data_IF_812733736455
#
_entry.id   IF_812733736455
#
_cell.length_a   1.000
_cell.length_b   1.000
_cell.length_c   1.000
_cell.angle_alpha   90.00
_cell.angle_beta   90.00
_cell.angle_gamma   90.00
#
_symmetry.space_group_name_H-M   'P 1'
#
loop_
_entity.id
_entity.type
_entity.pdbx_description
1 polymer ?
#
# COMPACT_ATOMS: atom_id res chain seq x y z
N UNK A 1 -13.48 2.49 -36.62
CA UNK A 1 -12.98 1.76 -35.49
C UNK A 1 -13.32 2.64 -34.17
N UNK A 2 -14.28 2.49 -32.93
CA UNK A 2 -14.15 2.66 -31.88
C UNK A 2 -12.75 2.34 -31.37
N UNK A 3 -11.38 3.35 -30.49
CA UNK A 3 -10.46 2.47 -29.74
C UNK A 3 -11.10 2.30 -28.25
N UNK A 4 -10.85 1.06 -28.13
CA UNK A 4 -10.32 0.53 -26.42
C UNK A 4 -9.40 1.73 -25.83
N UNK A 5 -10.29 2.10 -25.22
CA UNK A 5 -9.71 2.59 -23.91
C UNK A 5 -9.36 2.14 -22.83
N UNK A 6 -8.19 1.23 -22.62
CA UNK A 6 -7.47 0.29 -21.60
C UNK A 6 -6.95 0.93 -20.36
N UNK A 7 -7.77 0.54 -19.04
CA UNK A 7 -7.10 1.73 -18.02
C UNK A 7 -6.15 0.81 -17.25
N UNK A 8 -5.08 1.18 -17.14
CA UNK A 8 -4.03 0.30 -16.59
C UNK A 8 -4.19 0.45 -14.55
N UNK A 9 -4.16 -0.91 -14.13
CA UNK A 9 -4.09 -0.33 -12.81
C UNK A 9 -2.30 -0.54 -12.41
N UNK A 10 -2.40 -0.48 -10.91
CA UNK A 10 -0.65 -0.45 -10.14
C UNK A 10 -0.43 -1.79 -9.95
N UNK A 11 0.74 -2.18 -9.89
CA UNK A 11 1.82 -3.79 -9.49
C UNK A 11 1.33 -3.72 -7.52
N UNK A 12 1.87 -5.02 -7.57
CA UNK A 12 1.78 -4.98 -6.00
C UNK A 12 2.17 -4.11 -4.97
N UNK A 13 1.54 -3.51 -3.94
CA UNK A 13 2.71 -3.07 -3.03
C UNK A 13 3.42 -3.64 -2.38
N UNK A 14 2.72 -4.98 -1.33
CA UNK A 14 3.51 -6.14 -0.15
C UNK A 14 4.98 -6.64 -0.57
N UNK A 15 5.27 -7.17 -1.50
CA UNK A 15 6.26 -7.73 -2.26
C UNK A 15 7.22 -6.78 -2.34
N UNK A 16 7.02 -5.84 -3.32
CA UNK A 16 7.89 -4.12 -3.00
C UNK A 16 8.23 -3.50 -2.11
N UNK A 17 7.75 -3.37 -1.06
CA UNK A 17 8.30 -2.85 0.34
C UNK A 17 8.79 -4.00 0.90
N UNK A 18 8.64 -5.13 0.50
CA UNK A 18 9.55 -6.50 0.93
C UNK A 18 11.09 -6.55 0.72
N UNK A 19 11.32 -6.08 -0.84
CA UNK A 19 11.63 -6.05 -1.92
C UNK A 19 12.47 -4.66 -1.41
N UNK A 20 12.39 -3.74 -0.96
CA UNK A 20 12.88 -2.73 -0.43
C UNK A 20 12.86 -2.36 1.28
N UNK A 21 13.25 -3.85 1.51
CA UNK A 21 13.96 -3.64 2.50
C UNK A 21 12.74 -3.29 4.02
N UNK A 22 11.93 -2.87 3.86
CA UNK A 22 10.76 -2.26 4.84
C UNK A 22 10.04 -4.16 5.22
N UNK A 23 10.44 -3.82 6.58
CA UNK A 23 9.90 -5.04 7.42
C UNK A 23 8.75 -5.24 7.64
N UNK A 24 8.02 -6.04 7.31
CA UNK A 24 6.19 -6.03 7.26
C UNK A 24 6.08 -7.14 8.04
N UNK A 25 5.08 -7.25 8.91
CA UNK A 25 4.43 -8.03 9.86
C UNK A 25 3.18 -9.06 8.58
N UNK A 26 2.48 -10.37 8.98
CA UNK A 26 1.94 -10.82 7.66
C UNK A 26 0.42 -10.10 7.86
N UNK A 27 -0.10 -9.94 8.99
CA UNK A 27 -1.04 -9.37 9.22
C UNK A 27 -1.52 -7.92 8.74
N UNK A 28 -0.96 -6.90 9.51
CA UNK A 28 -0.97 -5.47 9.03
C UNK A 28 -0.18 -4.79 8.48
N UNK A 29 0.60 -5.91 7.34
CA UNK A 29 1.69 -5.14 6.55
C UNK A 29 1.87 -3.89 6.14
N UNK A 30 0.41 -3.48 5.47
CA UNK A 30 0.54 -2.50 4.79
C UNK A 30 0.00 -1.00 5.84
N UNK A 31 -0.39 -0.96 6.76
CA UNK A 31 -1.10 -0.55 8.34
C UNK A 31 0.77 -0.36 8.56
N UNK A 32 1.28 -0.96 8.86
CA UNK A 32 2.75 -0.78 9.29
C UNK A 32 4.15 0.16 8.51
N UNK A 33 3.52 -0.29 7.36
CA UNK A 33 4.21 -0.12 6.27
C UNK A 33 4.19 1.98 6.38
N UNK A 34 2.68 2.06 6.01
CA UNK A 34 2.38 3.53 6.73
C UNK A 34 2.89 4.21 8.06
N UNK A 35 3.42 3.28 9.15
CA UNK A 35 3.64 4.00 10.07
C UNK A 35 5.59 3.85 10.23
N UNK A 36 5.79 2.79 9.67
CA UNK A 36 7.68 2.70 9.68
C UNK A 36 8.11 3.28 8.62
N UNK A 37 7.30 3.32 7.35
CA UNK A 37 8.29 3.74 6.39
C UNK A 37 7.33 4.24 4.91
N UNK A 38 6.35 5.33 5.81
CA UNK A 38 5.43 6.07 4.99
C UNK A 38 6.32 6.60 3.45
N UNK A 39 7.32 7.00 3.37
CA UNK A 39 8.29 7.62 1.87
C UNK A 39 8.35 6.37 1.59
N UNK A 40 8.72 5.06 1.72
CA UNK A 40 8.77 4.29 0.91
C UNK A 40 7.56 3.74 0.14
N UNK A 41 6.24 3.57 0.84
CA UNK A 41 4.82 3.56 0.11
C UNK A 41 4.67 4.46 -1.09
N UNK A 42 5.14 5.94 -0.63
CA UNK A 42 5.14 6.94 -1.26
C UNK A 42 6.44 6.71 -2.82
N UNK A 43 6.76 5.94 -2.59
CA UNK A 43 8.04 5.80 -4.00
C UNK A 43 7.23 4.60 -4.73
N UNK A 44 6.80 3.36 -4.37
CA UNK A 44 6.05 2.33 -4.35
C UNK A 44 4.96 2.96 -5.27
N UNK A 45 4.33 4.10 -4.72
CA UNK A 45 2.97 4.57 -5.50
C UNK A 45 3.62 5.41 -6.67
N UNK A 46 4.71 6.11 -6.52
CA UNK A 46 5.15 7.22 -7.34
C UNK A 46 6.04 5.84 -8.84
N UNK A 47 6.63 4.72 -8.66
CA UNK A 47 7.45 4.02 -9.25
C UNK A 47 6.12 3.51 -10.63
N UNK A 48 4.94 3.28 -10.08
CA UNK A 48 3.83 2.80 -10.51
C UNK A 48 2.90 3.76 -11.19
N UNK A 49 3.29 4.92 -10.81
CA UNK A 49 2.63 6.24 -11.70
C UNK A 49 3.92 6.24 -13.02
N UNK A 50 5.06 6.34 -12.62
CA UNK A 50 5.65 6.60 -13.69
C UNK A 50 5.94 5.11 -14.69
N UNK A 51 5.72 4.09 -14.34
CA UNK A 51 5.34 2.80 -15.01
C UNK A 51 4.20 2.60 -15.85
N UNK A 52 3.13 3.87 -16.00
CA UNK A 52 2.11 3.98 -17.09
C UNK A 52 0.73 3.78 -15.69
N UNK A 53 0.54 3.37 -14.50
CA UNK A 53 -0.94 3.20 -13.97
C UNK A 53 -1.25 4.13 -14.11
N UNK A 54 -2.42 4.52 -14.49
CA UNK A 54 -4.02 4.91 -14.74
C UNK A 54 -4.51 5.42 -13.12
N UNK A 55 -4.71 4.05 -12.37
CA UNK A 55 -5.17 4.67 -11.05
C UNK A 55 -3.89 3.42 -9.91
N UNK A 56 -4.21 4.30 -8.72
CA UNK A 56 -3.26 3.60 -7.85
C UNK A 56 -4.58 2.89 -6.72
N UNK A 57 -4.13 1.98 -5.87
CA UNK A 57 -4.59 1.63 -5.27
C UNK A 57 -4.69 2.05 -3.84
N UNK A 58 -4.97 2.56 -2.49
CA UNK A 58 -4.11 3.13 -0.94
C UNK A 58 -3.73 1.89 -0.83
N UNK A 59 -2.70 1.83 0.27
CA UNK A 59 -1.97 1.28 1.12
C UNK A 59 -2.91 1.18 2.30
N UNK A 60 -4.25 0.74 2.43
CA UNK A 60 -5.03 0.60 3.78
C UNK A 60 -5.96 -0.86 3.54
N UNK A 61 -5.30 -1.66 3.12
CA UNK A 61 -5.70 -3.17 3.35
C UNK A 61 -5.89 -3.96 4.45
N UNK A 62 -4.31 -3.74 5.39
CA UNK A 62 -4.32 -4.10 6.58
C UNK A 62 -4.82 -3.05 7.80
N UNK A 63 -5.35 -2.12 7.33
CA UNK A 63 -5.93 -1.02 8.00
C UNK A 63 -7.11 -1.59 8.69
N UNK A 64 -7.34 -2.65 9.44
CA UNK A 64 -8.59 -3.71 9.75
C UNK A 64 -8.34 -3.17 11.37
N UNK A 65 -9.64 -2.55 12.18
CA UNK A 65 -9.28 -2.38 13.01
C UNK A 65 -9.16 -3.53 14.29
N UNK A 66 -9.73 -4.58 13.62
CA UNK A 66 -9.68 -5.47 15.14
C UNK A 66 -8.44 -6.51 14.84
N UNK A 67 -7.24 -6.61 13.46
CA UNK A 67 -6.67 -6.83 13.28
C UNK A 67 -4.99 -5.63 13.94
N UNK A 68 -5.33 -4.59 13.71
CA UNK A 68 -4.11 -3.66 14.75
C UNK A 68 -4.76 -3.66 16.27
N UNK A 69 -5.57 -3.98 16.42
CA UNK A 69 -6.51 -3.69 18.29
C UNK A 69 -5.10 -5.51 18.55
N UNK A 70 -4.56 -6.27 17.65
CA UNK A 70 -3.82 -7.25 18.40
C UNK A 70 -2.59 -7.24 18.58
N UNK A 71 -2.26 -5.81 17.55
CA UNK A 71 -1.00 -4.68 18.16
C UNK A 71 -1.11 -3.78 18.64
N UNK A 72 -2.22 -3.47 19.50
CA UNK A 72 -2.34 -2.51 20.09
C UNK A 72 -2.54 -1.16 19.38
N UNK A 73 -2.53 -0.97 18.17
CA UNK A 73 -2.74 0.13 17.12
C UNK A 73 -4.14 0.62 16.68
N UNK A 74 -5.48 0.03 17.35
CA UNK A 74 -6.57 0.33 17.02
C UNK A 74 -7.21 1.44 16.53
N UNK A 75 -6.51 2.40 17.15
CA UNK A 75 -6.91 3.69 17.74
C UNK A 75 -5.84 4.99 17.19
N UNK A 76 -4.74 4.34 15.94
CA UNK A 76 -3.28 4.74 15.63
C UNK A 76 -3.81 5.79 15.00
N UNK A 77 -4.88 5.25 13.86
CA UNK A 77 -5.58 5.89 12.53
C UNK A 77 -6.84 6.56 12.93
N UNK A 78 -7.73 6.90 14.18
CA UNK A 78 -8.99 7.55 14.84
C UNK A 78 -8.49 9.00 14.63
N UNK A 79 -9.47 9.65 14.06
CA UNK A 79 -9.18 10.98 13.95
C UNK A 79 -10.00 11.49 15.11
#
# INVERSE_FOLDING_TARGET
>A
MSSINVTLLDAGMGKTLSMKGVDIPPTIWSANALIVAPEVVKEVHKENIAAGANIITTNSYGIIRGDLAKEGLEDKFSN
#
